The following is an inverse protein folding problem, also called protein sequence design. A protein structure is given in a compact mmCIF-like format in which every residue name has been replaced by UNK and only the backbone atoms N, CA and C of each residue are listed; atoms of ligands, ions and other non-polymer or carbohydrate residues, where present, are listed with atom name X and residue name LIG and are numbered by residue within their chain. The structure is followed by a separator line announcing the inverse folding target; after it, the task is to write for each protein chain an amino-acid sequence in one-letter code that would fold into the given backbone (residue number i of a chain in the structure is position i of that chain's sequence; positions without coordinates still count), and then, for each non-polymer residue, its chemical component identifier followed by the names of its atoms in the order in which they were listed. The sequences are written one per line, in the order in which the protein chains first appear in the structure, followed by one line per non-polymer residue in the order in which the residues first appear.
data_IF_353201197133
#
_entry.id   IF_353201197133
#
_cell.length_a   1.000
_cell.length_b   1.000
_cell.length_c   1.000
_cell.angle_alpha   90.00
_cell.angle_beta   90.00
_cell.angle_gamma   90.00
#
_symmetry.space_group_name_H-M   'P 1'
#
loop_
_entity.id
_entity.type
_entity.pdbx_description
1 polymer ?
#
# COMPACT_ATOMS: atom_id res chain seq x y z
N UNK A 1 -17.84 -33.01 11.09
CA UNK A 1 -17.82 -31.51 11.29
C UNK A 1 -16.52 -30.93 10.69
N UNK A 2 -16.96 -30.31 9.73
CA UNK A 2 -15.75 -29.16 8.57
C UNK A 2 -15.61 -27.57 9.16
N UNK A 3 -14.74 -27.59 9.75
CA UNK A 3 -14.49 -25.96 10.50
C UNK A 3 -14.79 -25.15 9.01
N UNK A 4 -16.07 -24.63 9.41
CA UNK A 4 -16.17 -23.18 8.00
C UNK A 4 -14.70 -22.40 8.29
N UNK A 5 -13.78 -21.98 7.61
CA UNK A 5 -12.36 -20.99 7.70
C UNK A 5 -13.56 -19.95 7.09
N UNK A 6 -14.46 -19.33 6.82
CA UNK A 6 -15.02 -17.91 7.12
C UNK A 6 -15.13 -17.15 7.79
N UNK A 7 -15.25 -17.07 9.15
CA UNK A 7 -15.51 -16.20 9.92
C UNK A 7 -14.08 -16.26 11.55
N UNK A 8 -13.47 -15.73 11.16
CA UNK A 8 -12.64 -15.29 12.01
C UNK A 8 -13.26 -14.20 12.31
N UNK A 9 -14.20 -13.97 14.40
CA UNK A 9 -14.21 -12.60 14.75
C UNK A 9 -12.97 -11.33 14.39
N UNK A 10 -13.69 -10.10 13.92
CA UNK A 10 -12.78 -9.22 14.65
C UNK A 10 -12.02 -8.28 13.49
N UNK A 11 -11.79 -8.84 12.02
CA UNK A 11 -10.98 -7.42 11.49
C UNK A 11 -12.16 -6.36 10.64
N UNK A 12 -12.17 -4.98 10.45
CA UNK A 12 -12.85 -4.73 9.91
C UNK A 12 -12.64 -4.51 8.28
N UNK A 13 -14.06 -4.36 7.46
CA UNK A 13 -14.19 -5.11 5.91
C UNK A 13 -13.16 -3.99 5.13
N UNK A 14 -12.51 -3.19 5.47
CA UNK A 14 -11.30 -2.57 4.94
C UNK A 14 -10.42 -3.25 4.97
N UNK A 15 -10.21 -4.42 6.00
CA UNK A 15 -9.07 -5.09 6.20
C UNK A 15 -8.95 -6.24 5.71
N UNK A 16 -9.78 -6.39 4.68
CA UNK A 16 -10.24 -7.68 3.70
C UNK A 16 -9.30 -7.12 2.62
N UNK A 17 -8.95 -8.16 1.50
CA UNK A 17 -8.37 -7.81 0.18
C UNK A 17 -9.75 -7.22 -0.51
N UNK A 18 -9.65 -6.30 -1.57
CA UNK A 18 -10.35 -5.38 -2.37
C UNK A 18 -11.03 -3.96 -1.31
N UNK A 19 -10.15 -3.75 0.17
CA UNK A 19 -10.61 -2.94 0.56
C UNK A 19 -12.08 -3.27 1.00
N UNK A 20 -13.07 -2.29 1.85
CA UNK A 20 -14.73 -2.60 2.39
C UNK A 20 -15.11 -1.17 2.54
N UNK A 21 -16.55 -1.61 2.75
CA UNK A 21 -17.27 -0.86 3.02
C UNK A 21 -17.51 -0.84 4.76
N UNK A 22 -16.87 0.18 5.51
CA UNK A 22 -17.08 0.47 6.66
C UNK A 22 -17.10 2.24 7.07
N UNK A 23 -18.11 2.02 8.16
CA UNK A 23 -18.75 2.96 8.78
C UNK A 23 -19.73 3.91 7.46
N UNK A 24 -20.58 3.31 6.93
CA UNK A 24 -20.81 3.76 5.81
C UNK A 24 -20.47 3.98 4.42
N UNK A 25 -19.01 4.09 4.30
CA UNK A 25 -18.10 4.51 3.22
C UNK A 25 -17.39 3.58 2.68
N UNK A 26 -16.87 3.44 1.02
CA UNK A 26 -15.97 2.56 0.88
C UNK A 26 -14.65 2.99 1.19
N UNK A 27 -13.83 2.12 1.96
CA UNK A 27 -12.21 2.86 2.47
C UNK A 27 -11.09 1.48 2.07
N UNK A 28 -9.82 1.92 1.41
CA UNK A 28 -9.13 0.33 0.98
C UNK A 28 -8.33 0.50 2.26
N UNK A 29 -7.55 -0.35 2.33
CA UNK A 29 -6.75 -1.14 3.39
C UNK A 29 -5.71 -0.06 4.05
N UNK A 30 -5.72 0.06 5.41
CA UNK A 30 -4.53 0.80 6.37
C UNK A 30 -2.92 1.08 5.20
N UNK A 31 -2.32 2.27 5.38
CA UNK A 31 -1.61 2.53 4.56
C UNK A 31 -0.14 2.10 5.47
N UNK A 32 0.12 1.62 6.87
CA UNK A 32 1.08 1.21 7.37
C UNK A 32 1.46 -0.05 7.12
N UNK A 33 0.20 -0.84 6.23
CA UNK A 33 -0.14 -2.83 6.00
C UNK A 33 0.98 -2.75 4.96
N UNK A 34 2.05 -3.79 5.17
CA UNK A 34 2.69 -4.35 4.21
C UNK A 34 2.17 -5.62 4.06
N UNK A 35 2.45 -5.92 2.41
CA UNK A 35 2.18 -7.50 1.84
C UNK A 35 3.39 -7.70 1.49
N UNK A 36 4.12 -9.04 2.37
CA UNK A 36 5.52 -9.59 1.85
C UNK A 36 6.24 -7.84 2.36
N UNK A 37 7.09 -7.86 2.00
CA UNK A 37 7.83 -6.47 2.31
C UNK A 37 7.77 -5.40 1.40
N UNK A 38 6.63 -5.13 1.61
CA UNK A 38 6.32 -3.75 0.63
C UNK A 38 4.75 -3.34 1.25
N UNK A 39 5.20 -1.75 1.86
CA UNK A 39 4.56 -1.39 1.97
C UNK A 39 3.96 -0.24 1.41
N UNK A 40 2.06 -0.07 1.38
CA UNK A 40 1.96 0.72 0.60
C UNK A 40 0.78 -0.12 -0.52
N UNK A 41 1.35 -0.92 -0.83
CA UNK A 41 0.78 -2.04 -2.21
C UNK A 41 -0.26 -1.88 -1.90
N UNK A 42 -0.97 -2.91 -0.56
CA UNK A 42 -2.37 -3.46 -0.31
C UNK A 42 -3.21 -2.11 -0.89
N UNK A 43 -2.55 -0.63 0.00
CA UNK A 43 -3.58 0.67 -0.18
C UNK A 43 -3.66 0.76 -1.10
N UNK A 44 -2.78 1.13 -2.07
CA UNK A 44 -2.57 1.24 -3.63
C UNK A 44 -3.48 0.39 -4.32
N UNK A 45 -3.39 -0.46 -4.05
CA UNK A 45 -4.04 -1.74 -5.58
C UNK A 45 -5.56 -2.08 -4.66
N UNK A 46 -6.20 -1.55 -3.71
CA UNK A 46 -7.34 -1.55 -3.28
C UNK A 46 -8.15 -0.77 -4.41
N UNK A 47 -7.21 0.82 -3.95
CA UNK A 47 -7.52 2.16 -4.76
C UNK A 47 -7.79 1.52 -6.56
N UNK A 48 -6.65 0.85 -6.74
CA UNK A 48 -6.84 0.94 -8.58
C UNK A 48 -7.51 0.19 -9.16
N UNK A 49 -8.33 -0.91 -7.97
CA UNK A 49 -9.33 -1.81 -8.17
C UNK A 49 -10.49 -0.88 -7.63
N UNK A 50 -10.72 0.21 -6.92
CA UNK A 50 -12.18 0.31 -7.51
C UNK A 50 -12.20 1.67 -8.22
N UNK A 51 -10.70 2.57 -8.39
CA UNK A 51 -11.05 3.28 -9.77
C UNK A 51 -11.30 2.29 -11.09
N UNK A 52 -10.73 1.54 -11.18
CA UNK A 52 -11.01 0.59 -12.14
C UNK A 52 -12.60 0.09 -12.46
N UNK A 53 -13.11 -0.02 -11.25
CA UNK A 53 -14.62 -0.51 -11.38
C UNK A 53 -15.64 1.11 -10.98
N UNK A 54 -15.23 1.96 -11.04
CA UNK A 54 -15.93 3.65 -10.41
C UNK A 54 -16.93 3.35 -8.53
N UNK A 55 -15.66 2.44 -7.87
CA UNK A 55 -16.08 2.12 -6.80
C UNK A 55 -15.62 2.96 -5.55
N UNK A 56 -14.85 3.95 -5.75
CA UNK A 56 -13.46 4.08 -5.12
C UNK A 56 -13.84 5.56 -3.84
N UNK A 57 -15.35 5.77 -3.91
CA UNK A 57 -15.90 6.75 -2.41
C UNK A 57 -15.26 7.79 -2.11
N UNK A 58 -14.34 8.68 -3.24
CA UNK A 58 -13.60 10.12 -3.07
C UNK A 58 -12.48 9.72 -2.90
N UNK A 59 -11.82 8.25 -2.85
CA UNK A 59 -10.34 7.90 -2.99
C UNK A 59 -10.00 8.61 -4.47
N UNK A 60 -8.35 9.12 -4.47
CA UNK A 60 -7.98 9.12 -6.38
C UNK A 60 -6.69 8.27 -5.99
N UNK A 61 -7.08 7.18 -7.48
CA UNK A 61 -6.22 6.76 -7.72
C UNK A 61 -5.36 7.45 -9.27
N UNK A 62 -4.22 7.79 -9.19
CA UNK A 62 -2.99 7.42 -8.59
C UNK A 62 -2.55 9.18 -7.50
N UNK A 63 -2.97 8.98 -6.55
CA UNK A 63 -2.90 10.26 -5.35
C UNK A 63 -1.40 10.55 -5.21
N UNK A 64 -0.84 11.93 -4.78
CA UNK A 64 0.81 12.27 -5.03
C UNK A 64 1.22 10.71 -4.03
N UNK A 65 0.86 10.19 -2.75
CA UNK A 65 1.79 9.56 -2.35
C UNK A 65 1.59 7.90 -3.25
N UNK A 66 0.86 7.98 -3.90
CA UNK A 66 0.76 6.65 -4.84
C UNK A 66 1.45 6.57 -5.83
N UNK A 67 1.54 8.00 -6.48
CA UNK A 67 2.39 8.44 -7.58
C UNK A 67 4.38 8.42 -6.68
N UNK A 68 4.79 8.80 -5.65
CA UNK A 68 5.60 8.48 -5.22
C UNK A 68 6.65 7.04 -5.36
N UNK A 69 4.90 5.71 -4.46
CA UNK A 69 5.36 4.27 -4.09
C UNK A 69 5.75 3.92 -5.83
N UNK A 70 4.53 4.01 -6.70
CA UNK A 70 4.89 3.81 -8.16
C UNK A 70 6.82 4.24 -8.46
N UNK A 71 6.65 5.58 -8.46
CA UNK A 71 8.29 5.51 -8.87
C UNK A 71 9.60 4.79 -7.98
N UNK A 72 9.09 4.42 -6.72
CA UNK A 72 10.12 3.87 -6.00
C UNK A 72 10.30 2.28 -6.92
N UNK A 73 8.54 1.82 -7.33
CA UNK A 73 8.94 0.43 -7.90
C UNK A 73 9.22 0.65 -9.42
N UNK A 74 9.45 1.80 -9.89
CA UNK A 74 10.06 2.23 -10.97
C UNK A 74 8.68 1.98 -12.19
N UNK A 75 7.46 1.84 -11.92
CA UNK A 75 6.29 1.63 -12.60
C UNK A 75 5.44 2.75 -12.95
N UNK A 76 4.69 2.75 -14.12
CA UNK A 76 3.80 3.68 -14.24
C UNK A 76 2.27 3.10 -13.67
N UNK A 77 1.48 4.08 -13.67
CA UNK A 77 0.18 4.24 -12.96
C UNK A 77 -0.70 2.98 -13.51
N UNK A 78 -1.12 3.30 -14.95
CA UNK A 78 -1.52 2.21 -16.03
C UNK A 78 -1.33 0.37 -15.98
N UNK A 79 -0.22 0.40 -15.71
CA UNK A 79 0.49 -0.87 -15.46
C UNK A 79 0.21 -1.59 -14.38
N UNK A 80 0.51 -0.68 -12.85
CA UNK A 80 0.05 -1.18 -11.53
C UNK A 80 -1.21 -1.44 -12.05
N UNK A 81 -2.18 -0.49 -12.38
CA UNK A 81 -3.42 -1.10 -12.27
C UNK A 81 -3.78 -1.95 -12.96
N UNK A 82 -3.13 -2.84 -14.08
CA UNK A 82 -3.46 -3.62 -14.47
C UNK A 82 -2.94 -4.87 -13.72
N UNK A 83 -2.28 -4.70 -13.30
CA UNK A 83 -1.54 -5.61 -12.24
C UNK A 83 -2.33 -6.06 -10.91
N UNK A 84 -2.96 -4.91 -10.48
CA UNK A 84 -3.64 -5.12 -9.46
C UNK A 84 -4.94 -5.46 -9.51
N UNK A 85 -5.42 -5.29 -10.66
CA UNK A 85 -7.24 -6.13 -10.88
C UNK A 85 -6.80 -7.86 -11.58
N UNK A 86 -5.56 -7.38 -12.19
CA UNK A 86 -5.25 -9.36 -12.78
C UNK A 86 -5.04 -9.95 -11.52
N UNK A 87 -4.67 -9.56 -10.16
CA UNK A 87 -4.36 -9.99 -8.92
C UNK A 87 -5.50 -10.82 -8.20
N UNK A 88 -5.38 -12.34 -7.70
CA UNK A 88 -6.37 -12.74 -7.14
C UNK A 88 -6.01 -12.99 -5.73
N UNK A 89 -4.96 -12.80 -5.21
CA UNK A 89 -4.95 -12.15 -3.47
C UNK A 89 -3.47 -11.20 -3.54
N UNK A 90 -2.78 -11.10 -2.27
CA UNK A 90 -1.85 -10.33 -1.80
C UNK A 90 -0.50 -10.98 -2.64
N UNK A 91 -0.51 -12.87 -1.96
CA UNK A 91 0.71 -13.30 -2.87
C UNK A 91 1.18 -12.62 -4.25
N UNK A 92 -0.57 -13.09 -5.08
CA UNK A 92 -0.01 -13.22 -6.46
C UNK A 92 0.05 -11.37 -6.74
N UNK A 93 -0.43 -10.62 -5.88
CA UNK A 93 -0.21 -9.11 -6.32
C UNK A 93 1.49 -8.70 -5.88
N UNK A 94 2.18 -9.65 -4.47
CA UNK A 94 3.46 -9.42 -4.27
C UNK A 94 3.88 -10.17 -5.60
N UNK A 95 3.81 -11.13 -6.18
CA UNK A 95 4.46 -11.62 -7.16
C UNK A 95 4.70 -10.48 -8.70
N UNK A 96 3.30 -10.47 -8.49
CA UNK A 96 3.16 -9.67 -10.09
C UNK A 96 3.94 -8.60 -10.20
N UNK A 97 3.98 -7.34 -9.02
CA UNK A 97 4.30 -6.80 -8.67
C UNK A 97 5.99 -6.43 -8.76
N UNK A 98 7.01 -7.36 -7.36
CA UNK A 98 7.83 -7.89 -7.78
C UNK A 98 8.74 -8.33 -9.26
N UNK A 99 7.99 -8.76 -10.17
CA UNK A 99 8.12 -9.12 -11.68
C UNK A 99 8.14 -7.84 -12.22
N UNK A 100 7.23 -7.20 -12.09
CA UNK A 100 7.13 -6.13 -13.01
C UNK A 100 7.84 -4.96 -12.76
N UNK A 101 8.55 -4.91 -10.98
CA UNK A 101 9.30 -3.92 -10.75
C UNK A 101 11.06 -4.14 -11.48
N UNK A 102 11.84 -3.24 -11.99
CA UNK A 102 12.79 -3.69 -11.96
C UNK A 102 13.64 -2.57 -11.00
N UNK A 103 12.95 -1.90 -10.25
CA UNK A 103 13.70 -1.58 -8.37
C UNK A 103 13.48 -2.96 -7.88
N UNK A 104 12.72 -3.86 -7.94
CA UNK A 104 12.69 -4.40 -6.76
C UNK A 104 13.24 -5.85 -7.36
N UNK A 105 13.26 -6.31 -8.64
CA UNK A 105 14.16 -7.30 -8.84
C UNK A 105 15.33 -7.25 -8.85
N UNK A 106 15.94 -6.00 -8.89
CA UNK A 106 17.44 -5.68 -8.66
C UNK A 106 17.71 -4.86 -6.38
N UNK A 107 16.79 -4.81 -6.26
CA UNK A 107 17.40 -4.36 -4.76
C UNK A 107 17.65 -3.16 -4.59
N UNK A 108 16.83 -2.50 -5.65
CA UNK A 108 17.07 -1.09 -5.42
C UNK A 108 15.60 -0.62 -4.50
N UNK A 109 14.54 -1.05 -4.87
CA UNK A 109 13.01 -0.52 -4.02
C UNK A 109 13.52 0.00 -2.26
N UNK A 110 12.93 1.27 -2.14
CA UNK A 110 13.37 2.07 -0.83
C UNK A 110 12.12 2.86 -1.13
N UNK A 111 11.43 2.64 0.00
CA UNK A 111 10.13 3.66 -0.04
C UNK A 111 9.72 3.36 1.17
N UNK A 112 9.63 4.67 1.94
CA UNK A 112 9.12 5.50 3.16
C UNK A 112 7.51 6.28 2.52
N UNK A 113 6.54 5.84 3.16
CA UNK A 113 5.05 6.62 3.35
C UNK A 113 5.57 8.13 4.02
N UNK A 114 5.51 9.40 3.61
CA UNK A 114 6.12 10.46 4.12
C UNK A 114 5.07 11.16 4.99
N UNK A 115 4.07 10.39 6.15
CA UNK A 115 4.06 10.80 6.90
C UNK A 115 4.48 10.76 8.53
N UNK A 116 5.44 9.85 7.99
CA UNK A 116 6.78 9.60 9.19
C UNK A 116 8.19 10.56 8.53
N UNK A 117 8.38 11.15 7.65
CA UNK A 117 9.54 11.46 7.42
C UNK A 117 9.57 12.95 8.35
N UNK A 118 8.52 13.63 9.11
CA UNK A 118 8.47 14.92 9.66
C UNK A 118 8.65 14.62 11.13
N UNK A 119 8.20 13.38 11.31
CA UNK A 119 8.24 13.30 12.69
C UNK A 119 10.14 12.35 13.07
N UNK A 120 10.62 11.80 12.05
CA UNK A 120 12.01 11.58 12.33
C UNK A 120 13.08 12.87 11.70
N UNK A 121 12.94 13.80 10.91
CA UNK A 121 13.25 14.74 11.43
C UNK A 121 13.84 15.81 12.05
N UNK A 122 11.98 16.19 13.03
CA UNK A 122 12.18 16.63 14.11
C UNK A 122 12.89 16.39 14.88
N UNK A 123 12.83 14.63 15.41
CA UNK A 123 13.45 14.03 16.20
C UNK A 123 15.42 13.88 15.84
N UNK A 124 15.76 14.06 15.07
CA UNK A 124 17.16 14.30 14.59
C UNK A 124 17.57 15.17 15.19
N UNK A 125 16.54 16.47 14.84
CA UNK A 125 17.39 18.24 15.33
C UNK A 125 16.92 18.51 16.12
N UNK A 126 16.56 17.40 17.30
CA UNK A 126 16.86 17.60 18.84
C UNK A 126 18.00 17.43 19.45
N UNK A 127 19.06 16.22 18.80
CA UNK A 127 19.94 15.85 18.91
C UNK A 127 21.09 16.29 18.27
N UNK A 128 21.76 17.66 18.51
CA UNK A 128 23.01 17.65 18.30
C UNK A 128 23.43 17.72 19.87
N UNK A 129 24.74 17.00 20.02
CA UNK A 129 25.41 16.67 20.70
C UNK A 129 26.25 17.99 21.29
N UNK A 130 25.83 19.07 22.24
CA UNK A 130 26.76 20.30 22.82
C UNK A 130 28.34 19.73 22.49
N UNK A 131 29.38 20.05 21.69
CA UNK A 131 31.00 19.83 21.77
C UNK A 131 30.88 20.49 22.92
N UNK A 132 31.35 20.21 23.76
CA UNK A 132 31.38 20.80 24.98
C UNK A 132 33.31 21.43 24.95
N UNK A 133 33.41 22.89 24.85
CA UNK A 133 34.38 23.28 25.12
C UNK A 133 35.78 23.02 26.48
#
# INVERSE_FOLDING_TARGET
MTGDSRTAPGRPANERWDGGVVNGGWKPRPGAWSIGELQWIARMSDKARANAQGTSDGYIYPCPVDRRCLGALELDAKTFQTLAVGSHDDDDLVRAVTNASPALREGRYAFEPSIFRALATWLRSLWTPRRSA
#
